data_IF_160502573618
#
_entry.id   IF_160502573618
#
_cell.length_a   1.000
_cell.length_b   1.000
_cell.length_c   1.000
_cell.angle_alpha   90.00
_cell.angle_beta   90.00
_cell.angle_gamma   90.00
#
_symmetry.space_group_name_H-M   'P 1'
#
loop_
_entity.id
_entity.type
_entity.pdbx_description
1 polymer ?
#
# COMPACT_ATOMS: atom_id res chain seq x y z
N UNK A 1 6.32 2.65 -23.38
CA UNK A 1 6.51 1.04 -22.90
C UNK A 1 6.52 1.24 -20.86
N UNK A 2 5.04 1.60 -20.81
CA UNK A 2 4.70 0.76 -19.31
C UNK A 2 4.03 -0.30 -18.97
N UNK A 3 4.45 -1.04 -19.49
CA UNK A 3 3.77 -2.63 -19.89
C UNK A 3 3.39 -3.11 -18.59
N UNK A 4 4.17 -2.71 -16.99
CA UNK A 4 4.35 -3.44 -16.10
C UNK A 4 3.16 -3.45 -14.83
N UNK A 5 1.99 -3.37 -15.31
CA UNK A 5 0.68 -3.08 -14.15
C UNK A 5 -0.40 -3.60 -14.77
N UNK A 6 -0.42 -4.01 -16.08
CA UNK A 6 -1.89 -3.99 -16.75
C UNK A 6 -2.69 -4.91 -16.83
N UNK A 7 -2.25 -5.95 -16.20
CA UNK A 7 -2.73 -7.78 -16.21
C UNK A 7 -3.20 -8.36 -14.69
N UNK A 8 -3.94 -7.39 -14.17
CA UNK A 8 -4.94 -8.02 -13.16
C UNK A 8 -6.00 -7.91 -13.31
N UNK A 9 -7.02 -8.33 -13.18
CA UNK A 9 -8.33 -8.58 -12.92
C UNK A 9 -8.69 -8.40 -11.93
N UNK A 10 -9.77 -7.17 -11.72
CA UNK A 10 -10.51 -7.15 -10.46
C UNK A 10 -11.91 -8.12 -10.28
N UNK A 11 -11.90 -8.81 -8.91
CA UNK A 11 -12.90 -9.62 -9.06
C UNK A 11 -13.78 -9.44 -7.94
N UNK A 12 -13.31 -8.70 -6.95
CA UNK A 12 -14.12 -7.48 -5.81
C UNK A 12 -13.77 -6.58 -5.53
N UNK A 13 -14.19 -5.22 -5.32
CA UNK A 13 -13.61 -4.15 -5.01
C UNK A 13 -14.98 -3.26 -4.53
N UNK A 14 -14.85 -2.67 -3.08
CA UNK A 14 -15.59 -1.65 -2.44
C UNK A 14 -14.72 -0.49 -2.06
N UNK A 15 -15.55 0.53 -2.65
CA UNK A 15 -15.38 2.43 -2.84
C UNK A 15 -15.60 3.09 -1.94
N UNK A 16 -16.66 2.39 -0.98
CA UNK A 16 -17.27 3.44 -0.30
C UNK A 16 -17.50 2.46 1.43
N UNK A 17 -16.11 2.28 1.74
CA UNK A 17 -16.17 1.82 2.91
C UNK A 17 -16.48 2.54 4.14
N UNK A 18 -16.69 3.78 4.32
CA UNK A 18 -17.04 4.27 5.55
C UNK A 18 -18.74 4.29 5.44
N UNK A 19 -19.41 3.59 4.57
CA UNK A 19 -20.67 3.58 4.48
C UNK A 19 -21.42 2.42 4.77
N UNK A 20 -20.19 1.63 4.43
CA UNK A 20 -20.72 0.09 4.69
C UNK A 20 -19.88 -0.98 5.55
N UNK A 21 -19.42 -0.57 6.47
CA UNK A 21 -18.23 -1.41 7.29
C UNK A 21 -18.51 -2.96 7.53
N UNK A 22 -20.19 -2.33 8.12
CA UNK A 22 -20.74 -3.92 8.67
C UNK A 22 -20.68 -5.26 7.57
N UNK A 23 -21.20 -4.89 6.18
CA UNK A 23 -21.23 -5.22 5.16
C UNK A 23 -20.04 -5.86 4.49
N UNK A 24 -18.84 -5.32 5.01
CA UNK A 24 -17.60 -5.43 4.63
C UNK A 24 -16.53 -6.64 4.56
N UNK A 25 -17.24 -7.17 6.51
CA UNK A 25 -16.71 -8.41 6.90
C UNK A 25 -17.19 -9.53 6.58
N UNK A 26 -18.77 -9.51 5.86
CA UNK A 26 -18.75 -10.56 4.99
C UNK A 26 -18.04 -11.07 3.63
N UNK A 27 -17.46 -10.26 3.42
CA UNK A 27 -16.80 -10.37 2.13
C UNK A 27 -14.72 -10.51 2.01
N UNK A 28 -14.66 -9.93 3.47
CA UNK A 28 -13.24 -9.72 3.82
C UNK A 28 -12.92 -11.21 4.81
N UNK A 29 -12.08 -12.33 4.81
CA UNK A 29 -12.17 -13.32 5.90
C UNK A 29 -11.08 -12.44 7.11
N UNK A 30 -11.96 -13.44 8.06
CA UNK A 30 -11.85 -12.77 9.50
C UNK A 30 -10.49 -12.29 9.55
N UNK A 31 -9.28 -12.86 9.09
CA UNK A 31 -8.19 -12.76 9.43
C UNK A 31 -6.86 -11.59 8.42
N UNK A 32 -7.61 -11.46 7.51
CA UNK A 32 -7.25 -9.99 6.70
C UNK A 32 -7.96 -9.18 6.87
N UNK A 33 -9.13 -8.64 7.66
CA UNK A 33 -9.57 -7.67 8.21
C UNK A 33 -8.84 -6.89 9.17
N UNK A 34 -7.40 -7.69 9.72
CA UNK A 34 -6.81 -6.55 10.08
C UNK A 34 -5.78 -6.09 10.04
N UNK A 35 -5.13 -6.76 8.33
CA UNK A 35 -4.12 -6.43 7.61
C UNK A 35 -4.80 -5.17 6.71
N UNK A 36 -6.25 -5.61 6.35
CA UNK A 36 -6.82 -4.40 5.36
C UNK A 36 -7.69 -3.39 5.82
N UNK A 37 -8.02 -3.84 6.68
CA UNK A 37 -9.08 -2.13 7.67
C UNK A 37 -8.01 -1.63 8.69
N UNK A 38 -6.51 -2.26 8.97
CA UNK A 38 -6.14 -1.60 10.02
C UNK A 38 -5.61 0.13 10.10
N UNK A 39 -6.11 1.11 10.21
CA UNK A 39 -5.94 2.19 10.71
C UNK A 39 -4.57 2.86 11.08
N UNK A 40 -4.07 1.80 11.96
CA UNK A 40 -2.51 1.93 12.77
C UNK A 40 -1.42 1.82 11.71
N UNK A 41 -0.20 2.23 12.13
CA UNK A 41 1.06 1.54 11.28
C UNK A 41 1.31 0.32 11.27
N UNK A 42 0.93 0.26 9.69
CA UNK A 42 0.88 -1.26 9.23
C UNK A 42 2.73 -2.06 9.19
N UNK A 43 3.38 -1.05 9.02
CA UNK A 43 4.77 -1.54 9.49
C UNK A 43 5.07 -2.62 11.14
N UNK A 44 4.73 -1.78 11.85
CA UNK A 44 4.26 -1.76 12.95
C UNK A 44 3.33 -3.13 13.37
N UNK A 45 2.49 -3.56 12.99
CA UNK A 45 1.63 -4.62 12.92
C UNK A 45 2.47 -5.83 12.32
N UNK A 46 3.14 -5.43 11.32
CA UNK A 46 3.72 -6.48 10.56
C UNK A 46 4.96 -6.66 11.40
N UNK A 47 5.80 -6.11 11.89
CA UNK A 47 6.85 -6.18 12.95
C UNK A 47 6.17 -7.22 13.97
N UNK A 48 5.02 -6.83 14.69
CA UNK A 48 4.54 -7.27 15.64
C UNK A 48 3.91 -8.88 15.43
N UNK A 49 3.61 -9.40 14.10
CA UNK A 49 3.11 -10.26 13.56
C UNK A 49 4.03 -11.28 12.62
N UNK A 50 5.05 -10.66 12.62
CA UNK A 50 5.93 -11.68 11.36
C UNK A 50 7.09 -11.55 12.01
N UNK A 51 7.68 -10.75 13.77
CA UNK A 51 9.00 -10.58 14.21
C UNK A 51 10.20 -10.49 13.53
N UNK A 52 9.88 -10.48 12.23
CA UNK A 52 10.96 -10.58 10.76
C UNK A 52 11.06 -9.80 10.06
N UNK A 53 10.31 -8.67 9.47
CA UNK A 53 9.93 -7.89 8.07
C UNK A 53 10.84 -6.63 8.51
N UNK A 54 11.97 -6.73 7.26
CA UNK A 54 13.09 -6.07 7.83
C UNK A 54 14.08 -5.59 6.42
N UNK A 55 13.72 -5.99 5.63
CA UNK A 55 14.39 -5.33 3.98
C UNK A 55 12.47 -5.05 3.41
N UNK A 56 12.89 -3.20 2.81
CA UNK A 56 12.54 -3.19 1.22
C UNK A 56 13.43 -3.26 0.56
N UNK A 57 12.94 -4.08 -0.91
CA UNK A 57 13.72 -4.20 -2.30
C UNK A 57 12.70 -2.57 -2.29
N UNK A 58 13.73 -1.90 -2.87
CA UNK A 58 13.54 -1.01 -3.65
C UNK A 58 13.07 -1.26 -5.68
N UNK A 59 11.88 -1.35 -6.08
CA UNK A 59 11.86 -1.58 -7.70
C UNK A 59 12.18 -0.46 -8.76
N UNK A 60 11.37 0.70 -8.24
CA UNK A 60 11.39 2.20 -8.74
C UNK A 60 10.67 3.54 -7.62
N UNK A 61 11.83 4.39 -7.69
CA UNK A 61 11.80 6.01 -7.51
C UNK A 61 11.75 6.63 -8.24
N UNK A 62 11.14 7.52 -8.75
CA UNK A 62 11.48 8.32 -9.70
C UNK A 62 10.13 9.88 -9.51
N UNK A 63 10.91 10.96 -9.42
CA UNK A 63 9.87 12.02 -10.36
C UNK A 63 9.01 11.72 -10.98
N UNK A 64 8.33 12.01 -11.30
CA UNK A 64 6.45 12.25 -11.90
C UNK A 64 5.61 12.82 -12.78
N UNK A 65 6.72 13.71 -13.61
CA UNK A 65 5.62 14.60 -14.24
C UNK A 65 4.41 14.10 -14.96
N UNK A 66 3.85 13.43 -15.33
CA UNK A 66 2.50 13.01 -16.16
C UNK A 66 1.92 12.49 -15.15
N UNK A 67 0.45 12.74 -15.46
CA UNK A 67 -1.03 12.32 -14.82
C UNK A 67 -0.61 10.84 -15.08
N UNK A 68 -0.59 9.96 -13.87
CA UNK A 68 -0.88 9.12 -14.13
C UNK A 68 -2.30 8.58 -14.53
N UNK A 69 -2.70 8.45 -15.35
CA UNK A 69 -4.44 8.20 -16.21
C UNK A 69 -5.23 6.89 -14.98
N UNK A 70 -4.40 6.73 -14.23
CA UNK A 70 -4.69 5.37 -13.65
C UNK A 70 -4.86 6.19 -12.30
N UNK A 71 -4.58 7.29 -11.52
CA UNK A 71 -4.90 7.80 -10.59
C UNK A 71 -5.99 9.25 -10.87
N UNK A 72 -7.69 8.50 -10.44
CA UNK A 72 -8.79 9.23 -10.62
C UNK A 72 -8.40 10.65 -10.68
N UNK A 73 -8.85 11.89 -11.45
CA UNK A 73 -8.21 13.17 -11.81
C UNK A 73 -8.19 13.63 -10.18
N UNK A 74 -8.82 13.57 -9.20
CA UNK A 74 -8.36 14.15 -7.73
C UNK A 74 -7.11 14.10 -7.26
N UNK A 75 -6.55 12.68 -7.62
CA UNK A 75 -5.24 12.38 -7.29
C UNK A 75 -4.25 13.73 -7.91
N UNK A 76 -4.27 13.48 -9.04
CA UNK A 76 -3.40 15.24 -10.01
C UNK A 76 -3.74 16.05 -9.48
N UNK A 77 -4.94 16.72 -9.04
CA UNK A 77 -4.85 17.83 -8.13
C UNK A 77 -4.88 18.37 -7.01
N UNK A 78 -3.74 16.94 -6.09
CA UNK A 78 -3.18 17.14 -4.50
C UNK A 78 -1.86 17.63 -5.48
N UNK A 79 -1.22 17.67 -6.49
CA UNK A 79 -0.17 18.06 -6.48
C UNK A 79 1.01 16.60 -6.63
N UNK A 80 0.48 15.66 -5.93
CA UNK A 80 1.25 14.31 -5.87
C UNK A 80 2.50 14.16 -6.91
N UNK A 81 3.52 14.51 -6.97
CA UNK A 81 4.74 14.03 -8.03
C UNK A 81 6.40 13.48 -8.05
N UNK A 82 6.08 12.97 -7.00
CA UNK A 82 6.78 11.56 -6.54
C UNK A 82 6.28 10.68 -6.55
N UNK A 83 7.02 9.09 -6.73
CA UNK A 83 6.50 8.02 -7.10
C UNK A 83 7.90 7.53 -6.67
N UNK A 84 6.91 6.17 -5.82
CA UNK A 84 8.07 5.03 -4.92
C UNK A 84 7.52 3.93 -5.40
N UNK A 85 8.15 2.63 -5.62
CA UNK A 85 7.81 1.48 -5.83
C UNK A 85 8.66 0.32 -4.87
N UNK A 86 8.14 -0.74 -4.18
CA UNK A 86 8.97 -1.77 -3.48
C UNK A 86 8.26 -2.81 -2.91
N UNK A 87 9.09 -3.88 -2.57
CA UNK A 87 8.40 -4.55 -1.63
C UNK A 87 8.89 -4.99 -0.39
N UNK A 88 7.99 -4.99 0.59
CA UNK A 88 8.31 -5.29 1.75
C UNK A 88 8.64 -7.19 1.72
N UNK A 89 9.84 -7.39 2.39
CA UNK A 89 9.75 -8.96 2.17
C UNK A 89 10.81 -9.52 4.07
N UNK A 90 10.41 -10.50 3.99
CA UNK A 90 11.36 -11.27 5.31
C UNK A 90 12.43 -10.94 4.98
N UNK A 91 13.56 -11.59 5.89
CA UNK A 91 14.87 -11.41 5.84
C UNK A 91 15.16 -12.76 4.84
N UNK A 92 14.60 -14.02 4.77
CA UNK A 92 14.56 -15.02 4.44
C UNK A 92 14.43 -14.50 2.28
N UNK A 93 13.80 -12.98 2.20
CA UNK A 93 13.51 -12.74 0.74
C UNK A 93 12.35 -12.93 0.24
N UNK A 94 11.41 -13.62 1.22
CA UNK A 94 9.91 -13.74 1.17
C UNK A 94 9.30 -12.22 1.02
N UNK A 95 8.65 -12.34 -0.35
CA UNK A 95 7.62 -11.52 -0.61
C UNK A 95 6.51 -10.94 0.17
N UNK A 96 6.43 -9.86 1.10
CA UNK A 96 5.20 -10.16 1.73
C UNK A 96 3.85 -9.14 1.36
N UNK A 97 4.56 -8.12 1.28
CA UNK A 97 3.71 -6.82 0.47
C UNK A 97 4.38 -6.00 -0.90
N UNK A 98 3.66 -5.57 -2.00
CA UNK A 98 4.07 -5.13 -2.88
C UNK A 98 3.65 -3.74 -2.20
N UNK A 99 4.13 -2.73 -2.49
CA UNK A 99 3.44 -1.14 -2.62
C UNK A 99 3.50 -0.21 -3.44
N UNK A 100 3.18 0.72 -3.61
CA UNK A 100 3.34 1.62 -4.43
C UNK A 100 2.90 3.54 -4.29
N UNK A 101 3.75 4.22 -3.77
CA UNK A 101 3.00 5.36 -3.16
C UNK A 101 3.91 6.68 -3.94
N UNK A 102 2.71 7.47 -3.76
CA UNK A 102 2.94 8.52 -4.31
C UNK A 102 2.59 9.40 -3.77
N UNK A 103 3.42 11.04 -3.60
CA UNK A 103 3.36 11.79 -2.58
C UNK A 103 3.84 12.95 -2.89
N UNK A 104 4.01 13.83 -2.33
CA UNK A 104 4.17 15.61 -2.37
C UNK A 104 5.88 15.51 -1.61
N UNK A 105 6.80 16.06 -2.73
CA UNK A 105 8.40 15.98 -2.01
C UNK A 105 8.82 17.14 -0.81
N UNK A 106 7.71 17.79 -0.04
CA UNK A 106 7.65 18.54 0.79
C UNK A 106 7.82 17.98 1.72
N UNK A 107 7.05 16.82 1.74
CA UNK A 107 6.63 15.80 3.08
C UNK A 107 7.92 15.08 4.02
N UNK A 108 8.70 15.10 2.82
CA UNK A 108 9.84 14.29 3.13
C UNK A 108 11.16 15.23 3.49
N UNK A 109 10.86 16.41 2.84
CA UNK A 109 12.13 16.80 2.98
C UNK A 109 12.53 17.40 4.55
N UNK A 110 11.79 17.40 5.61
CA UNK A 110 12.42 17.12 7.19
C UNK A 110 12.16 15.97 7.91
N UNK A 111 12.08 14.87 6.76
CA UNK A 111 12.19 13.70 7.32
C UNK A 111 13.65 12.87 7.01
N UNK A 112 14.26 12.40 7.71
CA UNK A 112 15.71 11.39 7.90
C UNK A 112 14.80 10.54 6.58
N UNK A 113 15.14 10.74 5.20
CA UNK A 113 14.87 9.58 4.45
C UNK A 113 15.67 9.22 3.62
N UNK A 114 15.96 7.66 3.68
CA UNK A 114 17.19 7.02 3.09
C UNK A 114 16.22 6.47 1.98
N UNK A 115 15.99 6.05 0.23
CA UNK A 115 15.18 5.49 -0.48
C UNK A 115 14.98 4.09 0.15
N UNK A 116 15.66 3.50 1.12
CA UNK A 116 15.25 1.83 1.45
C UNK A 116 15.01 2.51 2.59
N UNK A 117 14.07 2.87 3.10
CA UNK A 117 13.31 3.02 4.47
C UNK A 117 12.19 2.92 4.44
N UNK A 118 11.32 1.93 5.17
CA UNK A 118 9.75 2.40 4.68
C UNK A 118 9.53 3.69 5.29
N UNK A 119 7.99 4.00 4.35
CA UNK A 119 7.49 5.04 4.56
C UNK A 119 7.04 5.30 5.63
N UNK A 120 6.43 4.40 6.34
CA UNK A 120 5.67 3.91 7.63
C UNK A 120 6.57 4.02 8.73
N UNK A 121 8.47 4.10 8.69
CA UNK A 121 9.44 3.63 9.67
C UNK A 121 9.74 5.30 9.86
N UNK A 122 9.93 5.98 8.62
CA UNK A 122 9.89 6.76 8.32
C UNK A 122 9.11 8.32 9.57
N UNK A 123 7.71 8.12 8.94
CA UNK A 123 7.07 8.88 9.74
C UNK A 123 6.42 8.54 10.88
N UNK A 124 7.13 7.45 11.66
CA UNK A 124 6.92 6.86 13.03
C UNK A 124 8.22 7.87 13.79
N UNK A 125 9.40 7.47 13.02
CA UNK A 125 10.52 8.83 13.51
C UNK A 125 10.31 10.46 13.81
N UNK A 126 9.54 10.77 12.57
CA UNK A 126 9.06 12.14 12.44
C UNK A 126 8.30 12.29 13.33
N UNK A 127 7.39 11.71 13.82
CA UNK A 127 6.77 11.82 15.02
C UNK A 127 5.38 12.82 14.57
N UNK A 128 4.97 12.50 13.14
CA UNK A 128 4.10 13.48 12.58
C UNK A 128 2.50 12.52 12.95
N UNK A 129 1.66 13.86 13.24
CA UNK A 129 0.37 13.30 13.12
C UNK A 129 -0.32 13.10 12.20
N UNK A 130 -0.52 11.67 11.90
CA UNK A 130 -1.07 11.04 10.86
C UNK A 130 -2.70 10.44 10.48
N UNK A 131 -3.51 11.56 10.16
CA UNK A 131 -5.04 10.64 9.55
C UNK A 131 -4.70 9.89 8.30
N UNK A 132 -5.61 8.27 8.19
CA UNK A 132 -5.32 7.71 7.37
C UNK A 132 -7.02 7.51 6.77
N UNK A 133 -7.26 8.03 5.47
CA UNK A 133 -8.44 7.89 4.98
C UNK A 133 -8.11 6.37 3.75
N UNK A 134 -8.64 5.76 4.39
CA UNK A 134 -8.81 4.00 3.54
C UNK A 134 -10.13 4.41 2.05
N UNK A 135 -9.32 4.04 1.07
CA UNK A 135 -10.61 4.34 -0.01
C UNK A 135 -11.47 3.44 -0.46
N UNK A 136 -10.37 2.40 -0.80
CA UNK A 136 -10.44 1.00 -1.71
C UNK A 136 -10.09 0.25 -0.98
N UNK A 137 -10.82 -1.10 -0.80
CA UNK A 137 -10.04 -2.51 -1.05
C UNK A 137 -11.04 -3.31 -2.04
N UNK A 138 -9.82 -4.09 -2.71
CA UNK A 138 -10.09 -4.93 -3.80
C UNK A 138 -9.66 -6.38 -3.49
N UNK A 139 -10.34 -7.54 -4.51
CA UNK A 139 -9.87 -8.87 -4.16
C UNK A 139 -9.40 -8.57 -5.74
N UNK A 140 -7.93 -9.16 -6.16
CA UNK A 140 -7.91 -9.30 -7.82
C UNK A 140 -7.15 -10.42 -8.05
N UNK A 141 -7.06 -10.74 -9.54
CA UNK A 141 -6.16 -12.32 -9.95
C UNK A 141 -4.88 -11.32 -11.16
N UNK A 142 -3.50 -11.69 -10.96
CA UNK A 142 -3.04 -11.03 -11.83
C UNK A 142 -1.20 -12.13 -11.54
N UNK A 143 -1.44 -13.11 -12.97
CA UNK A 143 0.01 -13.82 -13.24
C UNK A 143 1.15 -12.87 -13.11
N UNK A 144 1.36 -11.58 -13.24
CA UNK A 144 2.77 -11.11 -12.28
C UNK A 144 2.65 -11.24 -10.87
N UNK A 145 1.87 -11.09 -10.51
CA UNK A 145 1.77 -11.16 -8.92
C UNK A 145 2.07 -12.60 -8.31
N UNK A 146 1.19 -13.49 -8.83
CA UNK A 146 0.95 -14.79 -9.09
C UNK A 146 2.65 -15.41 -9.06
N UNK A 147 3.44 -15.00 -10.14
CA UNK A 147 4.54 -15.18 -9.99
C UNK A 147 5.66 -14.68 -8.95
N UNK A 148 5.64 -13.37 -8.66
CA UNK A 148 6.08 -12.84 -7.56
C UNK A 148 6.08 -13.23 -6.38
N UNK A 149 4.70 -13.68 -5.84
CA UNK A 149 4.16 -14.40 -4.31
C UNK A 149 4.62 -15.60 -4.62
N UNK A 150 4.67 -16.54 -5.03
CA UNK A 150 4.67 -17.75 -5.63
C UNK A 150 3.41 -18.51 -5.38
N UNK A 151 2.55 -17.90 -5.35
CA UNK A 151 0.94 -18.50 -5.32
C UNK A 151 -0.13 -18.30 -6.11
N UNK A 152 -0.87 -19.15 -6.74
CA UNK A 152 -1.91 -19.36 -7.96
C UNK A 152 -3.35 -18.57 -7.23
N UNK A 153 -3.55 -17.83 -7.74
CA UNK A 153 -5.00 -17.47 -7.23
C UNK A 153 -5.11 -15.83 -7.01
N UNK A 154 -6.01 -15.23 -6.18
CA UNK A 154 -6.22 -13.83 -6.12
C UNK A 154 -5.30 -13.53 -4.74
N UNK A 155 -5.33 -12.55 -5.03
CA UNK A 155 -4.74 -11.57 -3.88
C UNK A 155 -5.75 -10.41 -3.75
N UNK A 156 -5.25 -9.72 -2.27
CA UNK A 156 -5.96 -8.74 -1.65
C UNK A 156 -5.12 -7.43 -1.89
N UNK A 157 -5.92 -5.70 -2.10
CA UNK A 157 -4.57 -5.42 -2.08
C UNK A 157 -5.87 -3.94 -1.39
N UNK A 158 -5.07 -3.08 -1.15
CA UNK A 158 -6.05 -1.46 -0.49
C UNK A 158 -5.73 -0.22 -0.87
N UNK A 159 -6.12 0.62 -1.02
CA UNK A 159 -5.83 1.94 -1.23
C UNK A 159 -6.10 3.20 -0.06
N UNK A 160 -5.66 4.00 0.07
CA UNK A 160 -5.57 5.29 1.39
C UNK A 160 -4.95 6.45 1.14
N UNK A 161 -5.32 7.20 1.58
CA UNK A 161 -4.46 8.48 1.56
C UNK A 161 -4.31 8.71 2.84
N UNK A 162 -2.85 8.94 3.36
CA UNK A 162 -2.06 9.81 4.64
C UNK A 162 -2.48 11.81 4.63
N UNK A 163 -3.33 11.70 5.25
CA UNK A 163 -3.41 13.56 5.99
C UNK A 163 -2.26 13.72 6.67
N UNK A 164 -1.66 14.83 6.44
CA UNK A 164 -1.41 15.88 7.98
C UNK A 164 -1.56 16.97 7.87
N UNK A 165 -1.97 17.83 8.89
CA UNK A 165 -2.78 18.89 9.27
C UNK A 165 -4.03 19.15 8.40
N UNK A 166 -4.70 18.08 7.92
CA UNK A 166 -5.81 18.07 7.24
C UNK A 166 -5.84 17.83 5.49
N UNK A 167 -4.09 18.24 5.35
CA UNK A 167 -3.85 18.02 3.89
C UNK A 167 -3.22 16.82 3.64
N UNK A 168 -3.72 16.54 2.04
CA UNK A 168 -3.31 15.11 1.47
C UNK A 168 -1.99 15.21 1.07
N UNK A 169 -1.42 14.16 1.39
CA UNK A 169 0.18 14.27 0.94
C UNK A 169 0.82 13.19 0.20
N UNK A 170 0.12 12.25 0.65
CA UNK A 170 0.56 10.70 0.21
C UNK A 170 -0.20 9.88 0.14
N UNK A 171 -0.75 9.07 -1.20
CA UNK A 171 -1.36 8.14 -1.81
C UNK A 171 -0.87 6.93 -1.88
N UNK A 172 -1.30 5.66 -0.92
CA UNK A 172 -0.81 4.84 -0.68
C UNK A 172 -1.82 3.00 -1.58
N UNK A 173 -1.13 2.70 -2.30
CA UNK A 173 -1.48 1.15 -2.87
C UNK A 173 -0.91 0.25 -2.04
N UNK A 174 -1.60 -0.85 -1.55
CA UNK A 174 -0.67 -2.12 -1.19
C UNK A 174 -1.55 -3.11 -1.64
N UNK A 175 -0.38 -4.29 -2.06
CA UNK A 175 -1.24 -5.65 -2.53
C UNK A 175 -0.22 -6.75 -1.78
N UNK A 176 -0.89 -7.20 -1.02
CA UNK A 176 -0.44 -8.54 0.06
C UNK A 176 -0.85 -9.68 -0.31
N UNK A 177 0.47 -10.86 -0.23
CA UNK A 177 0.80 -12.17 -0.04
C UNK A 177 -0.24 -12.30 0.17
N UNK A 178 -0.62 -14.05 -0.21
CA UNK A 178 -1.57 -14.62 0.50
C UNK A 178 -1.15 -14.97 1.73
N UNK A 179 0.32 -15.40 1.97
CA UNK A 179 0.71 -16.05 2.71
C UNK A 179 0.04 -14.67 4.41
N UNK A 180 -0.13 -13.54 3.77
CA UNK A 180 -0.59 -12.60 5.05
C UNK A 180 -2.29 -12.69 5.31
N UNK A 181 -3.14 -13.51 4.10
CA UNK A 181 -4.12 -12.93 4.40
C UNK A 181 -5.48 -14.10 4.73
N UNK A 182 -4.32 -15.43 4.00
CA UNK A 182 -4.95 -16.60 4.00
C UNK A 182 -4.18 -17.36 5.79
N UNK A 183 -2.88 -17.40 6.20
CA UNK A 183 -1.80 -18.01 6.83
C UNK A 183 -1.88 -17.32 8.18
N UNK A 184 -2.69 -16.60 8.52
CA UNK A 184 -2.48 -15.69 9.97
C UNK A 184 -3.67 -16.71 10.44
#
# INVERSE_FOLDING_TARGET
MNQLFDSYSILWQSNHLHLNIGNIYYYIPNRSSLLLLSDGSFTKILDSIINNVTHIQLTRDQKIYRHIKYLNNWYSAIGLTMYRQGWLQEKSGYKLIFASSWYKPEVLANCPFVDVTPLGKVFINSELILYRKLHCISCLCSKWFEKQFKFRGYIWSREYVLYHEKEPFIFIREFFSPKLTTNL
#
